data_IF_942292731836
#
_entry.id   IF_942292731836
#
_cell.length_a   1.000
_cell.length_b   1.000
_cell.length_c   1.000
_cell.angle_alpha   90.00
_cell.angle_beta   90.00
_cell.angle_gamma   90.00
#
_symmetry.space_group_name_H-M   'P 1'
#
loop_
_entity.id
_entity.type
_entity.pdbx_description
1 polymer ?
#
# COMPACT_ATOMS: atom_id res chain seq x y z
N UNK A 1 -17.66 17.03 8.15
CA UNK A 1 -18.35 17.83 7.14
C UNK A 1 -18.47 16.67 5.69
N UNK A 2 -17.36 16.13 5.38
CA UNK A 2 -17.69 14.69 4.64
C UNK A 2 -18.40 13.95 4.49
N UNK A 3 -18.11 13.04 6.18
CA UNK A 3 -19.46 12.12 6.61
C UNK A 3 -20.54 12.45 6.58
N UNK A 4 -20.95 13.70 6.65
CA UNK A 4 -22.43 13.95 6.78
C UNK A 4 -22.73 14.36 4.92
N UNK A 5 -22.25 14.54 4.47
CA UNK A 5 -22.25 14.60 2.67
C UNK A 5 -22.40 13.01 2.06
N UNK A 6 -21.75 11.99 2.43
CA UNK A 6 -21.77 10.89 2.20
C UNK A 6 -23.51 10.26 2.51
N UNK A 7 -23.67 10.57 3.62
CA UNK A 7 -24.61 10.18 4.23
C UNK A 7 -26.15 10.50 3.74
N UNK A 8 -26.22 11.36 2.93
CA UNK A 8 -27.20 12.07 2.08
C UNK A 8 -27.33 11.28 0.85
N UNK A 9 -26.17 11.10 0.29
CA UNK A 9 -26.49 9.99 -1.06
C UNK A 9 -26.95 8.93 -0.71
N UNK A 10 -28.23 8.47 -1.74
CA UNK A 10 -28.59 6.79 -0.90
C UNK A 10 -27.13 6.10 -1.66
N UNK A 11 -26.16 5.59 -0.39
CA UNK A 11 -25.25 5.07 -1.32
C UNK A 11 -26.02 3.60 -1.50
N UNK A 12 -25.57 3.29 -2.94
CA UNK A 12 -25.99 1.89 -3.61
C UNK A 12 -25.48 1.01 -2.34
N UNK A 13 -26.33 -0.26 -2.01
CA UNK A 13 -26.76 -1.29 -1.20
C UNK A 13 -25.49 -1.86 -1.50
N UNK A 14 -24.87 -2.18 -2.64
CA UNK A 14 -23.84 -2.96 -2.98
C UNK A 14 -21.89 -1.58 -2.15
N UNK A 15 -21.82 -0.81 -2.03
CA UNK A 15 -21.22 -0.17 -1.76
C UNK A 15 -21.26 -0.29 -0.04
N UNK A 16 -22.57 0.39 0.08
CA UNK A 16 -23.00 0.00 1.88
C UNK A 16 -22.35 -1.33 2.43
N UNK A 17 -22.24 -1.91 1.92
CA UNK A 17 -22.15 -3.73 2.48
C UNK A 17 -20.25 -3.51 2.41
N UNK A 18 -19.86 -3.13 1.30
CA UNK A 18 -18.29 -2.84 1.26
C UNK A 18 -17.60 -2.01 2.36
N UNK A 19 -18.71 -0.69 2.82
CA UNK A 19 -17.78 0.09 3.82
C UNK A 19 -17.11 -0.39 5.05
N UNK A 20 -17.22 -1.65 5.62
CA UNK A 20 -16.70 -2.48 6.69
C UNK A 20 -15.19 -2.41 6.17
N UNK A 21 -15.10 -3.23 4.81
CA UNK A 21 -13.87 -3.61 4.63
C UNK A 21 -12.71 -2.46 4.12
N UNK A 22 -13.71 -1.47 3.85
CA UNK A 22 -13.34 -0.05 2.61
C UNK A 22 -12.05 0.44 4.35
N UNK A 23 -13.15 0.13 5.28
CA UNK A 23 -12.54 1.18 6.40
C UNK A 23 -11.12 0.17 7.38
N UNK A 24 -11.60 -0.96 7.10
CA UNK A 24 -10.29 -1.74 7.67
C UNK A 24 -9.18 -1.33 6.72
N UNK A 25 -9.34 -1.93 5.27
CA UNK A 25 -7.99 -1.16 4.49
C UNK A 25 -7.95 0.28 4.79
N UNK A 26 -8.64 1.37 4.51
CA UNK A 26 -8.39 2.88 5.49
C UNK A 26 -6.97 2.44 7.05
N UNK A 27 -7.34 1.58 7.68
CA UNK A 27 -6.64 1.77 9.19
C UNK A 27 -5.74 1.12 8.89
N UNK A 28 -5.08 -0.01 7.92
CA UNK A 28 -4.44 -0.81 7.62
C UNK A 28 -3.00 -0.08 7.01
N UNK A 29 -3.27 1.63 6.38
CA UNK A 29 -2.76 2.15 5.52
C UNK A 29 -2.99 3.74 6.40
N UNK A 30 -3.71 4.01 7.35
CA UNK A 30 -3.19 4.72 8.76
C UNK A 30 -2.09 4.09 9.53
N UNK A 31 -2.22 2.74 9.48
CA UNK A 31 -1.03 2.56 10.50
C UNK A 31 0.33 2.55 10.04
N UNK A 32 0.03 2.21 8.83
CA UNK A 32 1.47 2.16 7.84
C UNK A 32 2.24 3.31 7.71
N UNK A 33 0.95 4.47 7.47
CA UNK A 33 1.98 5.54 7.26
C UNK A 33 2.78 6.50 8.80
N UNK A 34 1.63 5.97 10.03
CA UNK A 34 2.44 6.33 11.22
C UNK A 34 3.78 5.39 11.37
N UNK A 35 3.74 4.23 11.35
CA UNK A 35 5.00 3.74 11.27
C UNK A 35 6.23 4.18 10.23
N UNK A 36 6.06 4.12 9.19
CA UNK A 36 6.79 5.04 8.28
C UNK A 36 6.81 6.49 8.85
N UNK A 37 6.30 7.16 9.41
CA UNK A 37 6.59 8.56 9.80
C UNK A 37 7.54 8.69 11.29
N UNK A 38 7.57 7.35 11.84
CA UNK A 38 7.91 7.18 13.34
C UNK A 38 9.49 7.02 12.59
N UNK A 39 9.53 5.88 11.21
CA UNK A 39 10.65 5.46 10.98
C UNK A 39 11.38 6.72 10.49
N UNK A 40 10.82 7.49 9.42
CA UNK A 40 11.64 8.94 9.04
C UNK A 40 12.10 9.64 10.15
N UNK A 41 11.56 9.61 11.78
CA UNK A 41 11.62 10.29 12.72
C UNK A 41 13.20 10.35 13.09
N UNK A 42 13.27 8.84 13.00
CA UNK A 42 14.51 8.10 14.10
C UNK A 42 15.67 8.79 13.75
N UNK A 43 16.67 9.03 14.47
CA UNK A 43 18.00 8.90 14.12
C UNK A 43 19.01 8.50 13.04
N UNK A 44 19.78 8.60 12.72
CA UNK A 44 20.97 7.52 12.20
C UNK A 44 21.55 7.71 13.28
N UNK A 45 22.13 5.66 13.45
CA UNK A 45 22.58 5.03 14.29
C UNK A 45 23.99 5.98 14.55
N UNK A 46 24.40 6.50 15.64
CA UNK A 46 25.72 6.96 15.21
C UNK A 46 26.71 5.85 15.59
N UNK A 47 28.08 5.83 14.91
CA UNK A 47 29.03 4.66 14.61
C UNK A 47 28.63 3.19 13.72
N UNK A 48 27.61 3.63 12.65
CA UNK A 48 27.42 2.60 12.51
C UNK A 48 28.80 1.45 11.73
N UNK A 49 29.28 0.30 11.98
CA UNK A 49 30.28 -0.52 11.63
C UNK A 49 29.89 -0.93 10.49
N UNK A 50 30.65 -0.48 9.53
CA UNK A 50 30.58 -1.23 8.10
C UNK A 50 29.88 -2.40 7.90
N UNK A 51 30.17 -3.62 8.68
CA UNK A 51 29.18 -4.46 8.67
C UNK A 51 28.05 -4.68 9.29
N UNK A 52 27.51 -3.80 10.19
CA UNK A 52 26.23 -3.58 10.29
C UNK A 52 25.35 -2.98 8.58
N UNK A 53 25.92 -2.57 8.00
CA UNK A 53 24.80 -1.81 7.07
C UNK A 53 25.14 -2.95 6.19
N UNK A 54 25.91 -3.73 5.71
CA UNK A 54 26.14 -4.39 4.82
C UNK A 54 25.22 -5.98 5.57
N UNK A 55 24.57 -5.84 6.22
CA UNK A 55 23.48 -6.60 6.93
C UNK A 55 22.01 -5.81 6.94
N UNK A 56 22.16 -4.85 7.46
CA UNK A 56 20.54 -4.04 7.32
C UNK A 56 20.17 -3.54 5.67
N UNK A 57 21.55 -3.37 5.09
CA UNK A 57 20.71 -2.81 3.79
C UNK A 57 20.22 -3.58 3.01
N UNK A 58 20.18 -5.01 2.80
CA UNK A 58 19.60 -5.90 2.11
C UNK A 58 17.75 -5.73 2.29
N UNK A 59 17.46 -5.60 4.04
CA UNK A 59 16.29 -5.41 4.48
C UNK A 59 15.73 -4.03 4.20
N UNK A 60 16.40 -2.91 4.21
CA UNK A 60 15.43 -1.85 3.26
C UNK A 60 15.63 -2.15 1.65
N UNK A 61 16.40 -2.30 1.07
CA UNK A 61 16.03 -2.70 -0.18
C UNK A 61 14.65 -3.71 -0.74
N UNK A 62 14.62 -4.90 0.01
CA UNK A 62 13.45 -5.43 -0.13
C UNK A 62 12.32 -5.09 0.55
N UNK A 63 12.23 -4.05 1.67
CA UNK A 63 11.10 -3.31 1.64
C UNK A 63 10.84 -2.60 0.86
N UNK A 64 11.42 -1.80 -0.28
CA UNK A 64 11.00 -0.81 -1.41
C UNK A 64 10.55 -1.86 -1.93
N UNK A 65 11.36 -3.31 -2.53
CA UNK A 65 10.43 -3.83 -3.69
C UNK A 65 9.59 -3.81 -3.31
N UNK A 66 9.07 -4.71 -2.30
CA UNK A 66 7.52 -4.80 -1.52
C UNK A 66 6.62 -3.38 -1.65
N UNK A 67 6.88 -2.63 -1.18
CA UNK A 67 6.12 -1.50 -1.08
C UNK A 67 6.02 -0.85 -2.52
N UNK A 68 6.95 -1.20 -3.78
CA UNK A 68 6.77 -0.70 -5.22
C UNK A 68 5.56 -1.71 -5.97
N UNK A 69 5.87 -3.17 -5.75
CA UNK A 69 5.17 -4.12 -5.71
C UNK A 69 3.55 -3.86 -5.42
N UNK A 70 3.87 -3.47 -3.63
CA UNK A 70 2.18 -3.18 -3.19
C UNK A 70 1.43 -2.03 -3.67
N UNK A 71 2.21 -1.13 -4.69
CA UNK A 71 1.80 0.48 -5.13
C UNK A 71 0.68 0.06 -6.60
N UNK A 72 -0.36 0.49 -6.09
CA UNK A 72 -1.64 0.43 -7.14
C UNK A 72 -1.48 1.44 -8.37
N UNK A 73 -0.55 2.13 -8.34
CA UNK A 73 -0.31 3.20 -9.07
C UNK A 73 1.33 2.86 -10.00
N UNK A 74 1.75 2.15 -9.65
CA UNK A 74 3.46 1.68 -10.13
C UNK A 74 3.06 1.17 -11.62
N UNK A 75 3.72 1.18 -12.25
CA UNK A 75 3.82 0.70 -13.57
C UNK A 75 3.81 -0.85 -13.93
N UNK A 76 4.43 -1.21 -12.75
CA UNK A 76 4.29 -2.65 -12.82
C UNK A 76 3.10 -2.91 -11.44
N UNK A 77 2.56 -2.32 -11.30
CA UNK A 77 0.79 -2.64 -10.36
C UNK A 77 0.24 -3.98 -10.82
N UNK A 78 -0.12 -4.60 -10.08
CA UNK A 78 -0.29 -6.14 -10.25
C UNK A 78 -1.85 -6.38 -11.07
N UNK A 79 -2.58 -5.05 -11.14
CA UNK A 79 -3.55 -5.53 -12.08
C UNK A 79 -3.81 -6.05 -13.52
N UNK A 80 -2.31 -6.33 -13.84
CA UNK A 80 -2.21 -6.42 -15.17
C UNK A 80 -1.47 -7.87 -15.57
N UNK A 81 -0.46 -7.89 -14.38
CA UNK A 81 0.60 -8.74 -14.65
C UNK A 81 0.64 -9.69 -13.60
N UNK A 82 -0.01 -9.94 -12.51
CA UNK A 82 0.29 -10.67 -11.44
C UNK A 82 -0.08 -10.90 -9.89
N UNK A 83 -0.81 -9.83 -9.66
CA UNK A 83 -1.93 -9.03 -8.84
C UNK A 83 -1.26 -9.65 -7.72
N UNK A 84 -1.90 -10.18 -6.36
CA UNK A 84 -1.50 -10.21 -4.84
C UNK A 84 -0.40 -10.89 -4.85
N UNK A 85 0.24 -11.97 -6.14
CA UNK A 85 1.37 -12.71 -5.89
C UNK A 85 3.05 -12.01 -5.67
N UNK A 86 2.91 -10.63 -6.48
CA UNK A 86 4.25 -10.04 -6.34
C UNK A 86 4.43 -8.85 -5.35
N UNK A 87 3.17 -9.37 -4.39
CA UNK A 87 3.58 -8.29 -3.15
C UNK A 87 3.58 -9.59 -2.20
N UNK A 88 3.24 -10.68 -2.37
CA UNK A 88 3.38 -12.10 -1.53
C UNK A 88 5.03 -12.61 -1.93
N UNK A 89 5.37 -12.48 -2.64
CA UNK A 89 6.93 -13.52 -3.55
C UNK A 89 7.69 -11.93 -2.71
N UNK A 90 7.42 -10.53 -2.48
CA UNK A 90 8.32 -9.84 -2.71
C UNK A 90 8.45 -9.38 -0.68
N UNK A 91 7.20 -9.52 -0.11
CA UNK A 91 7.04 -10.11 1.20
C UNK A 91 8.12 -11.15 2.02
N UNK A 92 7.91 -12.29 0.93
CA UNK A 92 8.77 -13.07 1.45
C UNK A 92 10.35 -13.20 1.58
N UNK A 93 10.61 -12.62 0.26
CA UNK A 93 12.15 -11.53 0.07
C UNK A 93 12.35 -11.14 1.71
N UNK A 94 11.49 -10.30 1.60
CA UNK A 94 11.76 -9.73 2.64
C UNK A 94 11.71 -10.10 4.26
N UNK A 95 10.97 -11.28 4.46
CA UNK A 95 10.95 -11.71 5.78
C UNK A 95 12.36 -12.50 5.70
N UNK A 96 12.85 -13.15 4.91
CA UNK A 96 14.38 -13.93 4.78
C UNK A 96 15.30 -12.98 5.07
N UNK A 97 15.45 -11.81 4.35
CA UNK A 97 16.17 -10.62 4.01
C UNK A 97 16.28 -10.06 6.30
N UNK A 98 15.39 -10.33 6.52
CA UNK A 98 14.68 -9.75 7.85
C UNK A 98 15.65 -10.64 8.90
N UNK A 99 15.60 -11.91 8.68
CA UNK A 99 15.89 -12.83 9.95
C UNK A 99 16.99 -12.98 9.75
N UNK A 100 17.59 -13.29 8.36
CA UNK A 100 19.51 -13.17 8.50
C UNK A 100 20.00 -11.56 9.03
N UNK A 101 19.32 -10.58 8.77
CA UNK A 101 19.90 -9.49 9.48
C UNK A 101 19.47 -9.23 10.81
N UNK A 102 18.44 -9.43 11.37
CA UNK A 102 18.52 -9.89 12.77
C UNK A 102 19.55 -10.95 13.36
N UNK A 103 19.39 -12.40 13.05
CA UNK A 103 20.81 -13.22 13.24
C UNK A 103 22.15 -13.01 13.44
N UNK A 104 22.35 -11.79 12.41
CA UNK A 104 23.84 -11.36 12.52
C UNK A 104 24.17 -10.16 12.98
N UNK A 105 23.18 -9.60 13.34
CA UNK A 105 23.15 -8.51 14.55
C UNK A 105 23.37 -8.73 15.86
N UNK A 106 23.02 -9.78 16.21
CA UNK A 106 22.60 -10.60 17.32
C UNK A 106 23.80 -11.11 17.42
N UNK A 107 24.22 -11.66 16.79
CA UNK A 107 26.14 -12.29 16.32
C UNK A 107 26.82 -11.69 16.32
N UNK A 108 27.12 -10.36 16.01
CA UNK A 108 28.04 -9.37 16.13
C UNK A 108 27.45 -8.77 17.47
N UNK A 109 26.66 -8.27 18.08
CA UNK A 109 26.76 -8.05 19.40
C UNK A 109 26.74 -9.53 20.55
N UNK A 110 26.98 -10.72 20.34
CA UNK A 110 27.61 -11.40 21.28
C UNK A 110 28.81 -11.53 20.89
N UNK A 111 29.38 -11.31 20.18
CA UNK A 111 30.25 -10.95 19.87
C UNK A 111 31.20 -9.75 20.30
N UNK A 112 30.45 -9.21 20.73
CA UNK A 112 31.57 -7.87 21.30
C UNK A 112 32.02 -6.88 20.14
N UNK A 113 32.01 -7.41 18.55
CA UNK A 113 32.33 -6.49 17.37
C UNK A 113 31.33 -5.34 16.84
N UNK A 114 30.04 -4.99 17.40
CA UNK A 114 29.28 -3.68 17.86
C UNK A 114 28.86 -3.75 18.90
N UNK A 115 28.74 -2.76 19.54
CA UNK A 115 27.58 -2.01 20.64
C UNK A 115 26.58 -2.46 20.87
N UNK A 116 25.95 -2.75 22.18
CA UNK A 116 25.03 -3.90 22.73
C UNK A 116 23.57 -2.65 21.94
N UNK A 117 23.65 -1.03 22.84
CA UNK A 117 22.75 -0.40 22.25
C UNK A 117 22.95 0.09 21.04
N UNK A 118 23.54 0.61 20.24
CA UNK A 118 23.66 -0.50 18.38
C UNK A 118 22.49 -1.26 18.05
N UNK A 119 22.93 -2.35 18.49
CA UNK A 119 22.50 -3.63 18.12
C UNK A 119 21.13 -3.40 18.25
N UNK A 120 20.49 -2.67 19.78
CA UNK A 120 19.25 -3.09 19.74
C UNK A 120 18.81 -2.16 19.18
N UNK A 121 18.95 -0.34 18.76
CA UNK A 121 18.66 0.39 18.01
C UNK A 121 18.42 -0.11 16.21
N UNK A 122 18.86 -0.90 15.88
CA UNK A 122 19.17 -1.44 14.52
C UNK A 122 17.44 -2.43 14.70
N UNK A 123 17.77 -3.56 15.46
CA UNK A 123 16.70 -4.40 15.60
C UNK A 123 15.55 -3.78 15.74
N UNK A 124 15.24 -2.62 16.87
CA UNK A 124 13.70 -2.05 16.85
C UNK A 124 13.57 -1.34 15.91
N UNK A 125 14.44 -0.29 14.37
CA UNK A 125 13.96 -0.32 13.57
C UNK A 125 14.07 -1.32 12.42
N UNK A 126 14.81 -2.03 12.61
CA UNK A 126 14.20 -3.36 11.83
C UNK A 126 12.82 -3.93 11.98
N UNK A 127 12.11 -4.22 13.11
CA UNK A 127 11.18 -4.56 14.06
C UNK A 127 9.79 -3.10 12.61
N UNK A 128 10.20 -1.91 13.38
CA UNK A 128 9.28 -1.60 13.03
C UNK A 128 8.96 -1.42 11.21
N UNK A 129 9.84 -1.05 10.89
CA UNK A 129 10.18 -1.41 9.06
C UNK A 129 9.15 -3.15 8.48
N UNK A 130 9.00 -4.41 9.47
CA UNK A 130 8.49 -5.53 9.20
C UNK A 130 7.48 -5.30 9.72
N UNK A 131 6.65 -4.33 10.94
CA UNK A 131 5.48 -4.09 10.93
C UNK A 131 4.96 -2.96 10.03
N UNK A 132 5.61 -2.44 9.07
CA UNK A 132 4.92 -1.48 8.23
C UNK A 132 5.02 -2.16 6.85
N UNK A 133 6.23 -3.48 6.17
CA UNK A 133 5.33 -4.16 5.48
C UNK A 133 4.02 -4.79 5.69
N UNK A 134 4.37 -5.46 6.74
CA UNK A 134 2.98 -6.48 7.00
C UNK A 134 1.70 -5.93 7.10
N UNK A 135 1.67 -4.36 7.65
CA UNK A 135 0.55 -3.37 7.70
C UNK A 135 -0.13 -3.54 5.54
N UNK A 136 1.30 -3.23 5.03
CA UNK A 136 0.89 -2.69 3.44
C UNK A 136 0.69 -4.25 3.31
N UNK A 137 1.23 -5.06 3.44
CA UNK A 137 0.49 -6.47 2.93
C UNK A 137 -0.78 -6.63 3.10
N UNK A 138 -1.19 -6.75 4.54
CA UNK A 138 -2.54 -6.57 4.78
C UNK A 138 -3.48 -6.08 3.56
N UNK A 139 -3.18 -4.45 3.71
CA UNK A 139 -3.92 -3.63 3.11
C UNK A 139 -4.37 -4.40 1.76
N UNK A 140 -3.40 -4.40 0.67
CA UNK A 140 -2.97 -5.14 -0.46
C UNK A 140 -4.05 -6.67 -0.87
N UNK A 141 -3.77 -7.65 0.71
CA UNK A 141 -4.67 -8.69 0.73
C UNK A 141 -6.45 -7.97 0.74
N UNK A 142 -6.71 -7.35 1.25
CA UNK A 142 -7.44 -6.66 1.51
C UNK A 142 -8.59 -6.40 0.39
N UNK A 143 -7.67 -5.30 -0.50
CA UNK A 143 -7.81 -4.56 -1.41
C UNK A 143 -8.03 -6.10 -2.87
N UNK A 144 -7.41 -6.58 -3.18
CA UNK A 144 -7.43 -7.67 -3.89
C UNK A 144 -8.97 -8.82 -3.54
N UNK A 145 -9.46 -8.75 -2.29
CA UNK A 145 -10.21 -9.37 -2.06
C UNK A 145 -11.93 -8.37 -2.16
N UNK A 146 -11.99 -7.48 -2.56
CA UNK A 146 -12.73 -6.77 -2.75
C UNK A 146 -13.19 -7.13 -4.21
N UNK A 147 -15.11 -7.39 -4.75
CA UNK A 147 -15.43 -7.47 -5.69
C UNK A 147 -15.13 -6.16 -6.41
N UNK A 148 -14.75 -6.39 -7.75
CA UNK A 148 -14.18 -5.39 -8.84
C UNK A 148 -14.59 -4.22 -9.05
N UNK A 149 -14.26 -2.99 -8.09
CA UNK A 149 -14.62 -1.31 -8.19
C UNK A 149 -14.71 -0.75 -9.20
N UNK A 150 -14.03 -1.59 -10.24
CA UNK A 150 -13.55 -1.27 -11.52
C UNK A 150 -14.78 -0.97 -12.39
N UNK A 151 -15.97 -1.67 -12.12
CA UNK A 151 -17.07 -1.50 -12.92
C UNK A 151 -18.14 -0.47 -12.11
N UNK A 152 -17.82 0.07 -11.14
CA UNK A 152 -18.58 1.22 -10.62
C UNK A 152 -18.08 2.63 -11.62
N UNK A 153 -16.88 2.71 -11.67
CA UNK A 153 -16.36 3.89 -12.13
C UNK A 153 -16.81 4.11 -13.82
N UNK A 154 -17.48 3.53 -14.50
CA UNK A 154 -17.41 3.62 -15.71
C UNK A 154 -19.34 3.63 -16.02
N UNK A 155 -19.62 4.54 -14.99
CA UNK A 155 -21.05 5.51 -15.49
C UNK A 155 -20.65 6.36 -16.21
N UNK A 156 -20.20 6.53 -17.46
CA UNK A 156 -20.35 7.41 -18.47
C UNK A 156 -21.85 7.95 -17.94
N UNK A 157 -21.52 9.49 -18.05
CA UNK A 157 -22.60 10.40 -17.78
C UNK A 157 -23.70 10.10 -20.05
N UNK A 158 -24.48 9.24 -19.36
CA UNK A 158 -25.34 8.66 -21.00
C UNK A 158 -25.81 10.81 -20.95
N UNK A 159 -25.25 11.00 -22.09
CA UNK A 159 -25.08 12.64 -22.78
C UNK A 159 -27.01 12.48 -23.45
N UNK A 160 -27.45 13.41 -23.02
CA UNK A 160 -29.32 12.94 -23.60
C UNK A 160 -29.41 12.95 -25.08
N UNK A 161 -29.90 12.24 -25.46
CA UNK A 161 -29.64 12.24 -27.08
C UNK A 161 -30.46 13.60 -27.42
N UNK A 162 -29.89 14.60 -27.77
CA UNK A 162 -30.60 15.75 -28.55
C UNK A 162 -31.33 15.17 -29.24
N UNK A 163 -32.65 15.63 -29.21
CA UNK A 163 -33.77 15.78 -30.07
C UNK A 163 -33.82 16.19 -31.36
N UNK A 164 -33.56 15.38 -32.57
CA UNK A 164 -33.22 15.86 -33.91
C UNK A 164 -35.02 16.24 -34.19
N UNK A 165 -34.95 17.59 -33.87
CA UNK A 165 -36.22 18.67 -34.43
C UNK A 165 -36.45 18.73 -35.99
N UNK A 166 -36.81 17.62 -36.70
CA UNK A 166 -37.09 17.18 -37.59
C UNK A 166 -38.29 17.12 -38.19
N UNK A 167 -38.65 18.67 -38.27
CA UNK A 167 -40.07 18.87 -39.09
C UNK A 167 -40.63 19.88 -39.34
N UNK A 168 -40.14 20.57 -40.61
CA UNK A 168 -40.85 21.67 -41.28
C UNK A 168 -40.53 21.98 -42.49
N UNK A 169 -41.40 21.04 -43.20
CA UNK A 169 -41.81 21.58 -44.72
C UNK A 169 -42.60 22.55 -44.26
N UNK A 170 -42.43 23.69 -45.05
CA UNK A 170 -43.75 24.47 -46.00
C UNK A 170 -43.59 25.04 -47.40
N UNK A 171 -44.19 24.41 -47.96
CA UNK A 171 -44.76 24.17 -49.06
C UNK A 171 -45.40 25.42 -49.48
N UNK A 172 -44.81 26.31 -50.34
CA UNK A 172 -46.26 27.80 -51.16
C UNK A 172 -45.37 27.76 -52.00
N UNK A 173 -45.66 27.46 -53.24
CA UNK A 173 -46.87 27.95 -54.33
C UNK A 173 -46.82 29.38 -54.95
N UNK A 174 -46.53 29.69 -56.26
CA UNK A 174 -46.52 30.59 -57.17
C UNK A 174 -45.31 30.68 -57.73
#
# INVERSE_FOLDING_TARGET
>A
AFVSEVSRQQMHRDVSAQLPELLRIATHFDTLARVMHHIGQQRPVPGTHPGIENLVQPVFDAARVFFEAADPESANAPAQAGGPWLALEARDTFEEAYQIAKAGLLQAGAGGAVDVVAVYEHLARLSDLRRAVGQGFKAVQRMAALPELSTLGHGAPTRPAAESDSGRSVESAE
#
